data_IF_990869848244
#
_entry.id   IF_990869848244
#
_cell.length_a   1.000
_cell.length_b   1.000
_cell.length_c   1.000
_cell.angle_alpha   90.00
_cell.angle_beta   90.00
_cell.angle_gamma   90.00
#
_symmetry.space_group_name_H-M   'P 1'
#
loop_
_entity.id
_entity.type
_entity.pdbx_description
1 polymer ?
#
# COMPACT_ATOMS: atom_id res chain seq x y z
N UNK A 1 12.71 2.28 0.76
CA UNK A 1 12.19 1.09 2.36
C UNK A 1 13.01 0.71 2.78
N UNK A 2 13.27 1.03 4.00
CA UNK A 2 14.08 0.55 5.38
C UNK A 2 13.05 -0.11 6.16
N UNK A 3 12.49 0.80 6.74
CA UNK A 3 11.26 0.33 7.67
C UNK A 3 9.92 -0.58 6.71
N UNK A 4 9.17 -1.43 7.91
CA UNK A 4 8.41 -2.14 7.20
C UNK A 4 8.79 -3.07 6.22
N UNK A 5 9.82 -3.03 5.65
CA UNK A 5 9.96 -3.84 3.82
C UNK A 5 9.64 -5.24 4.12
N UNK A 6 10.52 -5.84 5.35
CA UNK A 6 9.30 -7.55 5.28
C UNK A 6 8.18 -7.77 5.50
N UNK A 7 7.48 -6.75 6.46
CA UNK A 7 6.19 -6.42 6.53
C UNK A 7 5.35 -6.40 5.25
N UNK A 8 5.74 -5.47 4.51
CA UNK A 8 5.22 -5.21 2.94
C UNK A 8 5.61 -6.57 1.96
N UNK A 9 6.28 -7.06 2.21
CA UNK A 9 6.44 -8.31 1.72
C UNK A 9 5.88 -9.74 1.80
N UNK A 10 5.91 -9.49 3.28
CA UNK A 10 4.54 -10.63 3.36
C UNK A 10 3.27 -10.54 3.25
N UNK A 11 2.37 -9.10 3.55
CA UNK A 11 1.25 -8.60 2.73
C UNK A 11 1.06 -8.92 1.22
N UNK A 12 2.55 -8.10 0.59
CA UNK A 12 2.24 -8.77 -0.94
C UNK A 12 2.12 -10.20 -0.99
N UNK A 13 2.78 -11.17 -0.75
CA UNK A 13 2.89 -12.64 -0.79
C UNK A 13 1.04 -13.56 -0.77
N UNK A 14 0.52 -12.56 0.62
CA UNK A 14 -0.44 -13.20 1.04
C UNK A 14 -1.56 -12.50 -0.41
N UNK A 15 -1.54 -11.46 -0.96
CA UNK A 15 -1.82 -10.16 -1.74
C UNK A 15 -2.19 -11.34 -3.61
N UNK A 16 -1.02 -11.58 -3.69
CA UNK A 16 -0.66 -13.08 -5.02
C UNK A 16 -1.59 -14.17 -4.46
N UNK A 17 -1.51 -14.67 -3.43
CA UNK A 17 -2.23 -15.85 -3.00
C UNK A 17 -3.66 -15.54 -3.25
N UNK A 18 -4.40 -14.60 -2.29
CA UNK A 18 -5.91 -14.19 -2.70
C UNK A 18 -6.03 -14.03 -4.27
N UNK A 19 -5.54 -13.35 -5.01
CA UNK A 19 -5.49 -13.50 -6.51
C UNK A 19 -5.48 -13.97 -7.07
N UNK A 20 -4.57 -15.32 -6.83
CA UNK A 20 -4.53 -16.94 -7.75
C UNK A 20 -6.19 -17.57 -7.15
N UNK A 21 -6.18 -17.20 -5.80
CA UNK A 21 -7.81 -17.84 -4.96
C UNK A 21 -8.70 -17.48 -6.26
N UNK A 22 -8.91 -16.50 -6.23
CA UNK A 22 -9.92 -15.91 -7.00
C UNK A 22 -9.88 -16.67 -8.46
N UNK A 23 -9.03 -16.52 -9.38
CA UNK A 23 -8.57 -17.09 -10.29
C UNK A 23 -9.23 -18.53 -10.30
N UNK A 24 -8.83 -19.17 -9.51
CA UNK A 24 -9.47 -20.79 -9.43
C UNK A 24 -10.85 -20.62 -9.38
N UNK A 25 -11.36 -20.01 -8.36
CA UNK A 25 -13.00 -19.45 -8.11
C UNK A 25 -13.75 -19.52 -9.27
N UNK A 26 -13.14 -18.59 -10.55
CA UNK A 26 -13.60 -18.17 -11.44
C UNK A 26 -13.81 -19.52 -12.38
N UNK A 27 -12.77 -19.84 -12.57
CA UNK A 27 -12.35 -21.43 -13.18
C UNK A 27 -13.57 -22.25 -12.54
N UNK A 28 -13.32 -22.25 -11.84
CA UNK A 28 -14.27 -23.53 -11.36
C UNK A 28 -16.08 -22.77 -11.13
N UNK A 29 -16.26 -22.09 -11.86
CA UNK A 29 -17.67 -21.27 -11.16
C UNK A 29 -18.46 -21.27 -10.17
N UNK A 30 -17.62 -20.60 -9.41
CA UNK A 30 -17.85 -20.31 -7.94
C UNK A 30 -19.05 -19.50 -7.83
N UNK A 31 -19.85 -19.15 -6.95
CA UNK A 31 -20.87 -18.05 -6.73
C UNK A 31 -20.39 -16.81 -6.81
N UNK A 32 -20.90 -15.98 -7.46
CA UNK A 32 -20.12 -14.57 -7.63
C UNK A 32 -20.35 -13.57 -6.68
N UNK A 33 -21.44 -13.83 -5.19
CA UNK A 33 -21.25 -12.92 -4.05
C UNK A 33 -19.97 -13.47 -3.78
N UNK A 34 -19.46 -14.64 -3.51
CA UNK A 34 -18.24 -15.49 -2.71
C UNK A 34 -16.51 -14.77 -4.09
N UNK A 35 -17.10 -14.68 -4.78
CA UNK A 35 -15.83 -13.83 -5.56
C UNK A 35 -15.78 -12.54 -5.14
N UNK A 36 -16.79 -11.81 -5.64
CA UNK A 36 -17.10 -10.39 -4.93
C UNK A 36 -16.89 -10.25 -3.26
N UNK A 37 -17.12 -10.88 -2.59
CA UNK A 37 -16.61 -10.93 -0.76
C UNK A 37 -14.95 -11.13 -1.22
N UNK A 38 -14.23 -12.03 -2.10
CA UNK A 38 -12.61 -12.25 -1.83
C UNK A 38 -12.17 -10.75 -2.76
N UNK A 39 -12.77 -10.69 -3.29
CA UNK A 39 -11.95 -9.26 -3.83
C UNK A 39 -12.11 -8.09 -3.06
N UNK A 40 -13.54 -7.57 -2.86
CA UNK A 40 -13.62 -6.97 -1.75
C UNK A 40 -12.58 -6.82 -0.71
N UNK A 41 -11.86 -8.25 -0.08
CA UNK A 41 -10.85 -8.44 0.91
C UNK A 41 -9.52 -8.16 0.04
N UNK A 42 -9.22 -8.52 -0.91
CA UNK A 42 -7.81 -7.71 -1.74
C UNK A 42 -7.90 -6.85 -1.71
N UNK A 43 -9.13 -5.70 -1.79
CA UNK A 43 -9.11 -3.79 -1.92
C UNK A 43 -8.76 -3.64 -0.38
N UNK A 44 -9.30 -3.97 0.68
CA UNK A 44 -8.83 -4.06 1.68
C UNK A 44 -7.36 -4.01 2.41
N UNK A 45 -6.92 -5.36 1.66
CA UNK A 45 -5.42 -5.61 1.81
C UNK A 45 -4.56 -4.54 1.15
N UNK A 46 -5.02 -4.48 -0.11
CA UNK A 46 -4.15 -3.64 -0.82
C UNK A 46 -3.53 -1.99 -0.47
N UNK A 47 -5.32 -1.32 0.59
CA UNK A 47 -5.08 -0.24 1.46
C UNK A 47 -4.18 -0.36 2.61
N UNK A 48 -3.88 -1.58 3.23
CA UNK A 48 -2.90 -1.83 3.89
C UNK A 48 -1.68 -1.88 3.47
N UNK A 49 -1.42 -2.02 2.27
CA UNK A 49 0.70 -2.48 1.71
C UNK A 49 0.40 -0.53 1.41
N UNK A 50 -0.31 -0.15 1.15
CA UNK A 50 -0.18 1.57 0.79
C UNK A 50 -0.13 2.43 2.03
N UNK A 51 -1.00 1.97 3.10
CA UNK A 51 -0.54 2.27 4.59
C UNK A 51 1.25 2.46 4.60
N UNK A 52 1.51 1.00 4.79
CA UNK A 52 2.99 0.43 5.09
C UNK A 52 4.04 1.41 4.19
N UNK A 53 3.63 1.41 3.21
CA UNK A 53 4.83 2.66 2.09
C UNK A 53 4.68 3.65 2.60
N UNK A 54 3.67 4.47 2.88
CA UNK A 54 3.77 5.98 3.51
C UNK A 54 3.94 5.87 4.52
N UNK A 55 3.94 5.14 5.85
CA UNK A 55 4.61 5.03 7.10
C UNK A 55 5.83 4.85 6.69
N UNK A 56 6.59 4.29 5.66
CA UNK A 56 8.03 4.44 5.39
C UNK A 56 8.60 5.58 5.13
N UNK A 57 7.43 6.10 3.99
CA UNK A 57 7.70 7.17 3.12
C UNK A 57 8.12 8.05 4.38
N UNK A 58 6.96 8.54 5.39
CA UNK A 58 6.86 9.67 6.41
C UNK A 58 9.08 9.39 6.48
N UNK A 59 8.77 8.06 7.62
CA UNK A 59 9.82 8.32 8.07
C UNK A 59 11.14 8.42 7.78
N UNK A 60 11.01 7.91 6.48
CA UNK A 60 12.37 8.13 5.95
C UNK A 60 12.50 9.25 4.67
N UNK A 61 12.12 10.13 4.58
CA UNK A 61 12.28 11.02 3.44
C UNK A 61 11.59 12.45 4.14
N UNK A 62 10.83 12.01 4.47
CA UNK A 62 10.04 13.54 5.34
C UNK A 62 11.20 13.72 6.63
N UNK A 63 11.26 12.60 7.34
CA UNK A 63 12.46 12.83 8.53
C UNK A 63 13.67 13.11 8.19
N UNK A 64 14.50 12.67 6.80
CA UNK A 64 15.82 13.06 6.28
C UNK A 64 15.66 14.37 5.97
N UNK A 65 14.87 15.09 5.49
CA UNK A 65 14.52 16.44 4.95
C UNK A 65 14.47 17.52 5.83
N UNK A 66 13.36 16.60 7.08
CA UNK A 66 13.44 17.99 8.47
C UNK A 66 15.15 17.78 8.73
N UNK A 67 15.77 16.70 8.89
CA UNK A 67 17.33 16.45 9.56
C UNK A 67 18.39 17.56 8.16
N UNK A 68 17.79 17.89 7.18
CA UNK A 68 18.68 18.32 5.98
C UNK A 68 18.77 20.01 6.47
N UNK A 69 17.65 20.76 6.89
CA UNK A 69 17.57 21.95 7.05
C UNK A 69 17.19 22.66 6.31
N UNK A 70 17.29 22.37 5.14
CA UNK A 70 16.77 22.77 3.89
C UNK A 70 15.53 23.50 3.50
N UNK A 71 15.12 24.66 3.67
CA UNK A 71 13.67 24.66 3.43
C UNK A 71 13.01 24.61 2.41
N UNK A 72 13.53 24.43 0.88
CA UNK A 72 13.02 24.01 -0.31
C UNK A 72 12.85 22.53 0.07
N UNK A 73 14.15 21.32 0.35
CA UNK A 73 13.56 19.98 0.21
C UNK A 73 12.46 19.89 1.26
N UNK A 74 12.67 20.58 2.15
CA UNK A 74 11.69 20.28 3.47
C UNK A 74 10.03 20.23 2.87
N UNK A 75 9.76 21.75 1.88
CA UNK A 75 8.78 21.88 1.09
C UNK A 75 8.46 20.40 0.48
N UNK A 76 9.17 20.39 -0.72
CA UNK A 76 8.98 19.63 -1.58
C UNK A 76 8.58 18.34 -1.12
N UNK A 77 9.17 17.57 0.02
CA UNK A 77 8.76 16.14 0.73
C UNK A 77 7.52 16.02 1.38
N UNK A 78 7.22 17.66 1.78
CA UNK A 78 5.67 17.74 2.43
C UNK A 78 4.75 17.53 1.23
N UNK A 79 4.88 18.41 -0.06
CA UNK A 79 4.12 18.23 -1.43
C UNK A 79 3.86 16.97 -1.37
N UNK A 80 5.27 16.12 -1.46
CA UNK A 80 5.48 15.08 -2.44
C UNK A 80 3.95 13.79 -1.32
N UNK A 81 4.57 14.15 0.03
CA UNK A 81 3.38 13.28 1.24
C UNK A 81 2.06 13.62 0.80
N UNK A 82 1.47 15.41 0.40
CA UNK A 82 0.10 15.36 0.64
C UNK A 82 -0.14 15.07 -0.46
N UNK A 83 0.47 14.51 -1.42
CA UNK A 83 0.45 14.03 -3.51
C UNK A 83 0.01 12.67 -3.26
N UNK A 84 0.53 12.14 -2.30
CA UNK A 84 0.34 11.08 -1.92
C UNK A 84 -1.12 10.33 -1.08
N UNK A 85 -1.03 10.87 -0.16
CA UNK A 85 -2.15 10.85 0.63
C UNK A 85 -3.47 11.01 0.12
N UNK A 86 -3.53 12.35 -1.09
CA UNK A 86 -4.81 12.29 -2.01
C UNK A 86 -5.07 10.80 -2.99
N UNK A 87 -4.22 10.71 -3.05
CA UNK A 87 -4.49 9.12 -3.96
C UNK A 87 -4.88 7.92 -3.72
N UNK A 88 -4.29 7.57 -2.30
CA UNK A 88 -4.49 6.67 -1.30
C UNK A 88 -6.03 7.02 -0.83
N UNK A 89 -6.52 7.87 -0.80
CA UNK A 89 -8.22 8.52 -0.35
C UNK A 89 -8.90 8.39 -1.22
N UNK A 90 -8.68 7.80 -2.63
CA UNK A 90 -9.54 7.59 -3.88
C UNK A 90 -10.03 6.18 -3.91
#
# INVERSE_FOLDING_TARGET
MKANKEKTLDRLARLEGQVRGIAKMVEADRYCMDILAQTAAIRSAVLGVEKLVLENHAQHCVEAAIASGDPEEQRAKFDELIGLLQKASK
#
